data_IF_588067722972
#
_entry.id   IF_588067722972
#
_cell.length_a   1.000
_cell.length_b   1.000
_cell.length_c   1.000
_cell.angle_alpha   90.00
_cell.angle_beta   90.00
_cell.angle_gamma   90.00
#
_symmetry.space_group_name_H-M   'P 1'
#
loop_
_entity.id
_entity.type
_entity.pdbx_description
1 polymer ?
#
# COMPACT_ATOMS: atom_id res chain seq x y z
N UNK A 1 17.34 13.70 -23.19
CA UNK A 1 16.55 14.43 -22.61
C UNK A 1 15.82 14.68 -21.19
N UNK A 2 16.65 15.65 -20.68
CA UNK A 2 16.46 15.80 -19.09
C UNK A 2 14.87 16.78 -18.99
N UNK A 3 13.82 15.51 -18.95
CA UNK A 3 12.20 16.43 -18.50
C UNK A 3 12.39 17.08 -17.37
N UNK A 4 12.50 18.12 -17.27
CA UNK A 4 12.71 19.06 -15.94
C UNK A 4 11.41 19.76 -15.82
N UNK A 5 9.91 19.03 -15.86
CA UNK A 5 8.73 19.60 -15.66
C UNK A 5 7.63 18.73 -15.46
N UNK A 6 6.90 19.53 -14.37
CA UNK A 6 5.71 18.66 -14.26
C UNK A 6 4.81 18.85 -15.10
N UNK A 7 4.58 17.04 -15.85
CA UNK A 7 3.83 16.90 -16.70
C UNK A 7 3.02 15.74 -16.27
N UNK A 8 1.77 15.59 -17.22
CA UNK A 8 0.44 14.68 -17.05
C UNK A 8 1.88 13.49 -17.68
N UNK A 9 0.79 12.05 -16.41
CA UNK A 9 1.76 11.09 -16.89
C UNK A 9 1.35 10.30 -18.63
N UNK A 10 2.43 9.90 -18.99
CA UNK A 10 2.23 9.37 -20.89
C UNK A 10 1.16 8.92 -21.39
N UNK A 11 0.70 8.11 -20.25
CA UNK A 11 -0.35 6.92 -19.90
C UNK A 11 -1.30 8.06 -19.90
N UNK A 12 -1.68 9.37 -19.29
CA UNK A 12 -3.04 9.63 -18.62
C UNK A 12 -4.39 9.53 -19.66
N UNK A 13 -3.94 9.75 -20.90
CA UNK A 13 -4.68 9.59 -21.72
C UNK A 13 -4.98 7.86 -22.58
N UNK A 14 -4.28 7.05 -21.91
CA UNK A 14 -4.74 5.49 -22.69
C UNK A 14 -5.63 5.38 -22.09
N UNK A 15 -6.61 4.10 -22.60
CA UNK A 15 -7.68 3.52 -22.99
C UNK A 15 -7.93 2.75 -22.25
N UNK A 16 -8.91 3.16 -20.83
CA UNK A 16 -9.73 2.19 -19.91
C UNK A 16 -9.31 0.72 -20.14
N UNK A 17 -8.63 0.46 -18.96
CA UNK A 17 -8.32 -1.00 -19.10
C UNK A 17 -9.48 -1.99 -17.88
N UNK A 18 -9.34 -3.02 -17.81
CA UNK A 18 -9.64 -3.89 -16.36
C UNK A 18 -8.58 -3.71 -15.53
N UNK A 19 -7.77 -3.47 -15.69
CA UNK A 19 -6.72 -2.96 -14.56
C UNK A 19 -7.14 -1.80 -13.34
N UNK A 20 -7.58 -0.90 -14.45
CA UNK A 20 -8.58 0.47 -13.90
C UNK A 20 -10.11 0.09 -13.17
N UNK A 21 -10.87 -0.80 -13.68
CA UNK A 21 -11.91 -1.11 -12.80
C UNK A 21 -11.57 -1.70 -11.81
N UNK A 22 -10.86 -2.64 -11.81
CA UNK A 22 -10.24 -3.83 -10.85
C UNK A 22 -9.62 -3.08 -9.56
N UNK A 23 -8.60 -1.73 -9.80
CA UNK A 23 -8.22 -1.07 -9.13
C UNK A 23 -9.03 -0.60 -8.34
N UNK A 24 -10.04 0.42 -9.25
CA UNK A 24 -11.32 1.49 -8.88
C UNK A 24 -11.91 1.06 -7.41
N UNK A 25 -12.17 -0.62 -7.38
CA UNK A 25 -13.26 -1.34 -6.89
C UNK A 25 -12.61 -1.59 -6.06
N UNK A 26 -11.12 -1.68 -5.85
CA UNK A 26 -9.93 -1.99 -4.71
C UNK A 26 -10.03 -0.90 -3.97
N UNK A 27 -10.02 0.15 -4.17
CA UNK A 27 -10.22 1.78 -3.77
C UNK A 27 -11.81 1.70 -2.93
N UNK A 28 -12.60 0.89 -3.71
CA UNK A 28 -14.32 1.58 -3.35
C UNK A 28 -14.08 0.74 -1.71
N UNK A 29 -13.38 -0.57 -2.03
CA UNK A 29 -13.73 -2.15 -0.94
C UNK A 29 -12.56 -1.07 0.58
N UNK A 30 -11.98 -0.76 0.01
CA UNK A 30 -11.22 0.29 1.16
C UNK A 30 -11.72 1.21 2.06
N UNK A 31 -11.95 2.05 0.89
CA UNK A 31 -13.18 3.14 1.75
C UNK A 31 -14.29 2.62 2.63
N UNK A 32 -14.80 1.35 2.22
CA UNK A 32 -15.97 1.15 2.71
C UNK A 32 -15.30 0.35 4.06
N UNK A 33 -13.72 0.03 3.98
CA UNK A 33 -13.38 -0.57 5.19
C UNK A 33 -13.06 0.78 6.35
N UNK A 34 -12.67 1.73 5.83
CA UNK A 34 -12.07 3.34 6.66
C UNK A 34 -13.52 3.14 6.94
N UNK A 35 -14.70 3.83 6.52
CA UNK A 35 -16.15 4.16 7.11
C UNK A 35 -16.44 2.89 8.07
N UNK A 36 -16.67 1.75 7.56
CA UNK A 36 -16.78 0.68 8.63
C UNK A 36 -16.34 0.95 10.15
N UNK A 37 -14.61 1.33 10.07
CA UNK A 37 -13.90 1.36 11.14
C UNK A 37 -14.38 2.68 12.03
N UNK A 38 -14.51 3.69 11.27
CA UNK A 38 -14.92 5.20 11.55
C UNK A 38 -16.41 4.87 12.59
N UNK A 39 -17.46 4.15 11.84
CA UNK A 39 -18.99 3.87 12.49
C UNK A 39 -18.04 2.69 13.80
N UNK A 40 -18.06 1.92 13.24
CA UNK A 40 -17.91 0.94 14.68
C UNK A 40 -16.69 0.73 15.34
N UNK A 41 -15.55 1.11 14.86
CA UNK A 41 -14.34 0.63 15.34
C UNK A 41 -14.18 1.57 16.46
N UNK A 42 -15.25 2.86 17.29
CA UNK A 42 -15.82 3.08 18.40
C UNK A 42 -16.58 2.97 18.97
N UNK A 43 -16.53 1.15 18.76
CA UNK A 43 -17.89 0.29 19.16
C UNK A 43 -17.22 -0.53 20.32
N UNK A 44 -16.31 -1.06 19.17
CA UNK A 44 -15.61 -2.51 19.49
C UNK A 44 -14.12 -2.27 19.99
N UNK A 45 -13.47 -3.56 20.18
CA UNK A 45 -12.22 -3.60 19.84
C UNK A 45 -11.56 -3.71 18.22
N UNK A 46 -11.46 -1.94 18.03
CA UNK A 46 -10.86 -1.88 16.52
C UNK A 46 -9.80 -2.80 16.06
N UNK A 47 -9.05 -2.90 16.65
CA UNK A 47 -7.59 -3.78 16.60
C UNK A 47 -7.68 -5.49 16.21
N UNK A 48 -9.00 -6.01 16.35
CA UNK A 48 -9.75 -7.53 16.81
C UNK A 48 -10.61 -7.35 15.14
N UNK A 49 -10.44 -6.20 14.55
CA UNK A 49 -10.31 -6.63 12.97
C UNK A 49 -9.40 -6.84 11.91
N UNK A 50 -8.23 -6.50 12.50
CA UNK A 50 -7.02 -6.71 11.54
C UNK A 50 -6.88 -8.24 11.31
N UNK A 51 -7.46 -9.51 12.04
CA UNK A 51 -7.09 -10.64 11.44
C UNK A 51 -7.90 -10.69 10.33
N UNK A 52 -9.15 -10.31 10.77
CA UNK A 52 -10.44 -10.66 9.70
C UNK A 52 -10.07 -10.31 8.50
N UNK A 53 -9.25 -8.79 8.06
CA UNK A 53 -8.98 -8.23 7.28
C UNK A 53 -7.88 -9.51 6.27
N UNK A 54 -7.01 -9.76 7.17
CA UNK A 54 -5.78 -10.74 6.60
C UNK A 54 -6.21 -11.98 6.31
N UNK A 55 -7.01 -12.76 7.30
CA UNK A 55 -7.74 -13.71 6.65
C UNK A 55 -8.65 -13.84 4.96
N UNK A 56 -9.41 -12.55 4.70
CA UNK A 56 -10.28 -12.48 3.59
C UNK A 56 -9.14 -11.60 2.57
N UNK A 57 -8.13 -11.17 2.66
CA UNK A 57 -6.61 -11.06 2.14
C UNK A 57 -6.46 -12.41 1.60
N UNK A 58 -5.97 -13.42 2.92
CA UNK A 58 -5.23 -14.60 2.09
C UNK A 58 -6.12 -15.34 1.41
N UNK A 59 -7.72 -15.53 1.99
CA UNK A 59 -8.96 -16.33 0.97
C UNK A 59 -8.57 -16.11 -0.41
N UNK A 60 -8.64 -14.60 -0.84
CA UNK A 60 -9.11 -14.09 -2.16
C UNK A 60 -7.69 -14.11 -3.00
N UNK A 61 -6.50 -13.85 -2.06
CA UNK A 61 -5.19 -13.90 -2.13
C UNK A 61 -4.79 -15.60 -3.13
N UNK A 62 -5.34 -16.57 -2.43
CA UNK A 62 -5.25 -18.11 -2.65
C UNK A 62 -6.49 -18.44 -3.57
N UNK A 63 -7.18 -17.57 -4.36
CA UNK A 63 -8.25 -17.45 -4.77
C UNK A 63 -7.67 -17.20 -6.30
N UNK A 64 -7.30 -16.15 -5.99
CA UNK A 64 -6.60 -15.82 -7.45
C UNK A 64 -5.48 -16.18 -7.87
N UNK A 65 -4.46 -16.77 -7.12
CA UNK A 65 -3.40 -17.78 -7.16
C UNK A 65 -3.94 -19.61 -7.99
N UNK A 66 -4.80 -19.84 -7.66
CA UNK A 66 -6.22 -21.06 -7.87
C UNK A 66 -6.38 -20.38 -9.45
N UNK A 67 -7.22 -19.68 -9.59
CA UNK A 67 -7.45 -19.15 -10.72
C UNK A 67 -6.46 -19.02 -12.15
N UNK A 68 -5.23 -18.15 -11.58
CA UNK A 68 -4.27 -18.26 -12.60
C UNK A 68 -3.32 -19.03 -12.74
N UNK A 69 -3.07 -20.16 -12.47
CA UNK A 69 -2.71 -21.43 -12.12
C UNK A 69 -3.63 -22.54 -13.18
N UNK A 70 -4.78 -22.55 -12.41
CA UNK A 70 -5.80 -23.31 -13.14
C UNK A 70 -5.91 -23.27 -14.82
N UNK A 71 -5.77 -21.53 -14.97
CA UNK A 71 -6.26 -21.20 -16.41
C UNK A 71 -5.39 -20.95 -17.39
N UNK A 72 -5.34 -20.86 -18.27
CA UNK A 72 -4.04 -20.33 -19.51
C UNK A 72 -3.81 -18.69 -19.21
N UNK A 73 -4.27 -18.26 -18.13
CA UNK A 73 -4.03 -16.69 -17.65
C UNK A 73 -2.23 -17.06 -17.05
N UNK A 74 -2.19 -18.56 -16.77
CA UNK A 74 -0.80 -18.14 -16.48
C UNK A 74 0.64 -18.19 -17.19
N UNK A 75 0.03 -18.22 -18.95
CA UNK A 75 1.31 -18.02 -19.75
C UNK A 75 0.99 -16.68 -19.96
N UNK A 76 0.13 -15.86 -20.06
CA UNK A 76 0.18 -14.52 -19.94
C UNK A 76 1.02 -13.54 -18.83
N UNK A 77 1.68 -14.47 -17.69
CA UNK A 77 1.89 -13.64 -16.23
C UNK A 77 3.46 -13.46 -16.73
N UNK A 78 4.23 -14.00 -17.36
CA UNK A 78 5.54 -14.14 -17.97
C UNK A 78 6.42 -14.61 -16.73
N UNK A 79 6.12 -15.58 -15.70
CA UNK A 79 6.74 -15.81 -14.88
C UNK A 79 6.60 -17.57 -14.76
N UNK A 80 8.00 -18.12 -14.74
CA UNK A 80 8.44 -19.17 -14.71
C UNK A 80 7.56 -20.29 -13.63
N UNK A 81 7.43 -21.18 -14.27
CA UNK A 81 6.78 -22.47 -14.00
C UNK A 81 7.40 -23.15 -12.76
N UNK A 82 7.51 -22.06 -11.20
CA UNK A 82 8.28 -22.59 -10.08
C UNK A 82 6.95 -23.85 -9.55
N UNK A 83 7.90 -25.27 -9.44
CA UNK A 83 6.97 -25.98 -8.89
C UNK A 83 7.02 -25.87 -6.93
N UNK A 84 6.58 -26.84 -6.31
CA UNK A 84 6.29 -27.00 -4.94
C UNK A 84 7.48 -27.25 -4.35
N UNK A 85 8.63 -27.53 -5.14
CA UNK A 85 9.93 -27.67 -4.35
C UNK A 85 10.55 -26.72 -4.50
N UNK A 86 10.48 -25.83 -5.28
CA UNK A 86 11.30 -24.40 -5.99
C UNK A 86 10.87 -23.77 -4.90
N UNK A 87 9.76 -23.74 -4.36
CA UNK A 87 8.76 -22.57 -3.50
C UNK A 87 9.56 -23.18 -1.68
N UNK A 88 9.65 -24.74 -1.95
CA UNK A 88 10.40 -25.17 -0.10
C UNK A 88 12.11 -24.84 -0.27
N UNK A 89 12.54 -24.56 -1.66
CA UNK A 89 14.27 -24.47 -1.51
C UNK A 89 13.83 -22.82 -1.52
N UNK A 90 13.12 -21.98 -1.77
CA UNK A 90 13.88 -20.56 -1.65
C UNK A 90 12.77 -20.05 -0.56
N UNK A 91 12.20 -20.84 -0.11
CA UNK A 91 11.85 -20.53 1.78
C UNK A 91 12.88 -20.43 2.54
N UNK A 92 13.96 -21.71 2.35
CA UNK A 92 14.83 -22.35 3.32
C UNK A 92 15.99 -20.66 2.86
N UNK A 93 15.79 -19.77 2.11
CA UNK A 93 17.29 -18.43 1.50
C UNK A 93 16.66 -17.91 2.83
N UNK A 94 17.75 -17.46 3.77
CA UNK A 94 17.46 -16.63 4.81
C UNK A 94 17.29 -15.10 4.54
N UNK A 95 18.20 -14.32 3.05
CA UNK A 95 17.08 -13.19 2.89
C UNK A 95 15.70 -13.06 2.32
N UNK A 96 15.21 -14.14 1.98
CA UNK A 96 14.18 -14.09 1.22
C UNK A 96 13.08 -14.69 2.50
N UNK A 97 13.33 -15.26 3.36
CA UNK A 97 12.77 -15.35 4.77
C UNK A 97 12.50 -13.78 5.48
N UNK A 98 13.44 -13.30 5.42
CA UNK A 98 13.46 -12.03 6.74
C UNK A 98 13.09 -10.53 5.62
N UNK A 99 13.22 -10.87 4.57
CA UNK A 99 12.22 -9.82 3.74
C UNK A 99 10.47 -9.99 3.69
N UNK A 100 10.31 -11.53 3.70
CA UNK A 100 8.79 -11.88 4.13
C UNK A 100 8.49 -11.75 5.23
N UNK A 101 9.67 -11.38 6.38
CA UNK A 101 8.73 -11.51 7.81
C UNK A 101 8.61 -9.88 8.01
N UNK A 102 9.74 -9.13 7.52
CA UNK A 102 10.09 -7.74 7.28
C UNK A 102 8.84 -7.26 6.34
N UNK A 103 8.43 -7.48 5.37
CA UNK A 103 6.63 -7.50 4.70
C UNK A 103 5.55 -7.74 5.64
N UNK A 104 5.66 -8.57 6.39
CA UNK A 104 4.64 -9.67 6.94
C UNK A 104 4.38 -9.09 8.33
N UNK A 105 5.46 -8.77 8.86
CA UNK A 105 5.14 -8.27 10.66
C UNK A 105 5.46 -6.86 10.55
N UNK A 106 6.42 -6.10 9.88
CA UNK A 106 6.62 -4.46 9.40
C UNK A 106 5.41 -3.65 9.09
N UNK A 107 5.81 -3.84 7.65
CA UNK A 107 4.87 -3.52 6.58
C UNK A 107 3.43 -3.74 6.73
N UNK A 108 3.13 -4.82 7.31
CA UNK A 108 1.26 -5.44 7.14
C UNK A 108 0.95 -5.54 8.68
N UNK A 109 1.32 -6.20 9.20
CA UNK A 109 0.35 -6.62 10.77
C UNK A 109 0.72 -5.56 11.80
N UNK A 110 1.93 -4.63 11.74
CA UNK A 110 2.27 -3.32 12.43
C UNK A 110 1.22 -2.04 12.02
N UNK A 111 1.52 -1.99 10.68
CA UNK A 111 1.02 -0.84 9.91
C UNK A 111 -0.45 -1.11 10.03
N UNK A 112 -1.55 -2.30 9.95
CA UNK A 112 -2.23 -1.86 9.95
C UNK A 112 -3.18 -2.61 10.83
N UNK A 113 -2.33 -2.55 12.08
CA UNK A 113 -2.63 -3.05 13.48
C UNK A 113 -3.13 -1.73 13.96
N UNK A 114 -1.75 -0.65 13.37
CA UNK A 114 -2.19 0.84 14.23
C UNK A 114 -2.69 1.47 13.73
N UNK A 115 -3.08 1.48 12.22
CA UNK A 115 -4.28 2.04 11.30
C UNK A 115 -5.48 1.94 12.43
N UNK A 116 -6.21 0.47 11.96
CA UNK A 116 -7.11 -0.17 13.05
C UNK A 116 -7.36 0.28 14.31
N UNK A 117 -6.50 0.58 15.12
CA UNK A 117 -5.98 0.37 16.50
C UNK A 117 -6.25 2.58 16.43
N UNK A 118 -5.87 3.08 15.80
CA UNK A 118 -5.99 4.57 15.87
C UNK A 118 -7.15 5.51 14.90
N UNK A 119 -7.58 4.89 13.73
CA UNK A 119 -8.33 5.32 12.99
C UNK A 119 -9.42 5.72 13.48
N UNK A 120 -10.23 5.34 14.73
CA UNK A 120 -11.50 5.67 14.91
C UNK A 120 -11.19 6.95 16.13
N UNK A 121 -10.42 7.06 16.13
CA UNK A 121 -9.64 8.73 16.81
C UNK A 121 -9.51 10.05 15.99
N UNK A 122 -10.25 9.79 14.64
CA UNK A 122 -10.10 10.84 13.70
C UNK A 122 -11.14 10.43 12.78
N UNK A 123 -12.08 11.21 12.11
CA UNK A 123 -13.14 11.19 11.37
C UNK A 123 -12.62 9.94 9.73
N UNK A 124 -13.55 9.62 9.79
CA UNK A 124 -12.95 8.97 8.08
C UNK A 124 -12.37 9.82 7.20
N UNK A 125 -13.04 11.19 6.36
CA UNK A 125 -11.99 12.40 5.90
C UNK A 125 -10.57 12.40 6.29
N UNK A 126 -10.41 12.54 7.49
CA UNK A 126 -9.37 12.87 8.23
C UNK A 126 -8.27 11.82 8.27
N UNK A 127 -8.79 10.67 8.07
CA UNK A 127 -7.84 9.61 8.13
C UNK A 127 -7.89 9.49 6.75
N UNK A 128 -8.19 9.81 6.05
CA UNK A 128 -8.49 9.45 3.78
C UNK A 128 -7.29 10.33 3.79
N UNK A 129 -7.27 11.71 4.71
CA UNK A 129 -6.37 13.04 4.17
C UNK A 129 -5.15 12.02 4.48
N UNK A 130 -5.14 11.47 6.20
CA UNK A 130 -3.79 11.33 6.68
C UNK A 130 -3.10 9.73 5.57
N UNK A 131 -4.31 9.17 5.39
CA UNK A 131 -3.57 8.28 3.93
C UNK A 131 -2.92 8.11 2.90
N UNK A 132 -3.45 9.81 2.49
CA UNK A 132 -2.30 10.03 1.47
C UNK A 132 -1.23 10.50 1.37
N UNK A 133 -0.62 10.20 2.55
CA UNK A 133 0.87 10.44 3.09
C UNK A 133 2.03 9.39 2.53
N UNK A 134 0.96 8.08 2.48
CA UNK A 134 1.60 7.18 2.11
C UNK A 134 2.95 6.91 1.08
N UNK A 135 2.57 7.67 -0.36
CA UNK A 135 3.22 8.03 -0.99
C UNK A 135 4.73 8.85 -0.46
N UNK A 136 4.39 10.19 0.33
CA UNK A 136 5.30 10.65 0.26
C UNK A 136 6.36 9.84 1.43
N UNK A 137 6.13 9.26 1.93
CA UNK A 137 6.89 7.56 2.93
C UNK A 137 7.31 7.50 2.21
N UNK A 138 6.73 6.70 0.92
CA UNK A 138 7.36 5.31 0.18
C UNK A 138 8.31 5.92 -0.60
N UNK A 139 8.17 7.24 -0.98
CA UNK A 139 8.99 7.97 -1.77
C UNK A 139 10.41 8.86 -0.97
N UNK A 140 9.94 8.93 -0.01
CA UNK A 140 10.99 9.06 1.61
C UNK A 140 12.05 7.91 1.71
N UNK A 141 11.36 6.57 1.56
CA UNK A 141 12.19 5.70 1.88
C UNK A 141 12.97 5.01 0.82
N UNK A 142 12.44 5.59 -0.69
CA UNK A 142 12.86 4.78 -2.23
C UNK A 142 14.00 5.78 -2.45
N UNK A 143 14.18 6.77 -1.91
CA UNK A 143 15.92 7.23 -1.74
C UNK A 143 16.82 6.91 -1.12
N UNK A 144 16.55 5.90 -0.56
CA UNK A 144 17.64 5.05 0.07
C UNK A 144 17.55 3.57 0.44
N UNK A 145 16.23 3.01 0.47
CA UNK A 145 15.91 2.13 1.21
C UNK A 145 16.19 0.68 0.22
N UNK A 146 15.88 0.71 -0.98
CA UNK A 146 16.45 0.01 -2.31
C UNK A 146 18.48 -0.43 -2.18
N UNK A 147 18.97 0.95 -2.41
CA UNK A 147 20.58 0.63 -1.90
C UNK A 147 20.95 -0.64 -0.68
N UNK A 148 20.26 -0.26 0.32
CA UNK A 148 20.48 -0.61 1.59
C UNK A 148 20.12 -2.24 1.72
N UNK A 149 18.84 -2.40 0.59
CA UNK A 149 18.28 -3.89 0.62
C UNK A 149 19.07 -4.51 0.03
N UNK A 150 19.50 -4.22 -1.60
CA UNK A 150 20.52 -4.83 -2.32
C UNK A 150 21.79 -4.59 -1.58
N UNK A 151 22.88 -4.46 -0.60
CA UNK A 151 23.32 -4.50 0.00
C UNK A 151 23.09 -6.23 0.96
N UNK A 152 22.08 -6.04 1.56
CA UNK A 152 22.04 -7.58 2.06
C UNK A 152 21.27 -8.47 1.15
N UNK A 153 21.17 -8.65 0.04
CA UNK A 153 20.04 -9.05 -0.85
C UNK A 153 21.26 -9.42 -1.73
N UNK A 154 22.30 -8.85 -2.38
CA UNK A 154 23.11 -8.84 -3.26
C UNK A 154 22.18 -8.38 -4.76
N UNK A 155 20.99 -7.78 -4.63
CA UNK A 155 19.85 -7.70 -5.51
C UNK A 155 20.44 -6.65 -6.18
N UNK A 156 20.44 -5.77 -6.86
CA UNK A 156 20.61 -4.47 -7.33
C UNK A 156 19.67 -3.85 -7.80
N UNK A 157 18.65 -3.33 -6.84
CA UNK A 157 17.97 -2.14 -7.42
C UNK A 157 18.49 -0.49 -7.26
N UNK A 158 18.37 0.10 -8.14
CA UNK A 158 18.49 1.87 -7.98
C UNK A 158 17.60 2.51 -7.25
N UNK A 159 17.94 3.46 -6.22
CA UNK A 159 17.51 4.09 -5.30
C UNK A 159 16.45 5.37 -6.39
N UNK A 160 15.58 5.78 -5.64
CA UNK A 160 14.56 7.04 -6.72
C UNK A 160 15.68 7.93 -6.53
N UNK A 161 15.23 8.99 -7.79
CA UNK A 161 15.76 10.08 -7.55
C UNK A 161 14.76 11.27 -7.49
N UNK A 162 15.70 12.95 -6.84
CA UNK A 162 14.45 13.77 -6.50
C UNK A 162 14.27 14.36 -7.57
N UNK A 163 12.83 14.34 -7.69
CA UNK A 163 12.57 15.31 -8.90
C UNK A 163 11.39 16.51 -8.59
N UNK A 164 11.24 17.29 -9.61
CA UNK A 164 10.29 18.52 -9.17
C UNK A 164 8.92 17.63 -9.24
N UNK A 165 8.37 16.71 -9.67
CA UNK A 165 7.28 15.92 -9.54
C UNK A 165 6.84 15.15 -8.16
N UNK A 166 8.04 15.08 -7.69
CA UNK A 166 8.17 14.24 -6.21
C UNK A 166 7.76 15.25 -5.38
N UNK A 167 8.34 16.83 -5.05
CA UNK A 167 8.65 18.16 -4.76
C UNK A 167 7.25 18.61 -4.49
N UNK A 168 6.85 18.56 -5.79
CA UNK A 168 5.88 19.35 -5.73
C UNK A 168 4.22 18.28 -5.22
N UNK A 169 4.32 17.12 -5.83
CA UNK A 169 3.20 16.17 -5.36
C UNK A 169 3.19 16.00 -3.90
N UNK A 170 4.20 16.03 -3.09
CA UNK A 170 4.70 15.54 -1.93
C UNK A 170 4.42 16.69 -0.92
N UNK A 171 5.00 18.08 -1.50
CA UNK A 171 4.35 19.32 -0.74
C UNK A 171 3.14 19.59 -0.94
N UNK A 172 1.99 19.36 -1.45
CA UNK A 172 0.83 19.33 -1.92
C UNK A 172 -0.33 18.71 -1.01
N UNK A 173 0.49 16.81 -0.90
CA UNK A 173 -0.30 16.50 0.43
C UNK A 173 0.22 16.97 1.49
N UNK A 174 1.36 17.27 1.59
CA UNK A 174 1.18 18.02 3.26
C UNK A 174 0.85 19.04 3.81
N UNK A 175 0.61 19.76 2.91
CA UNK A 175 -0.03 21.26 2.87
C UNK A 175 -1.26 20.41 2.80
N UNK A 176 -2.42 19.82 2.03
CA UNK A 176 -3.46 19.19 2.41
C UNK A 176 -3.89 18.60 3.56
N UNK A 177 -3.00 17.66 4.12
CA UNK A 177 -2.36 17.40 5.62
C UNK A 177 -2.71 18.48 6.82
N UNK A 178 -1.92 19.28 6.72
CA UNK A 178 -1.97 20.47 7.25
C UNK A 178 -3.35 21.40 7.69
N UNK A 179 -4.28 21.55 6.07
CA UNK A 179 -5.32 22.10 5.91
C UNK A 179 -6.37 21.28 6.66
N UNK A 180 -6.31 19.72 6.71
CA UNK A 180 -7.40 19.02 6.87
C UNK A 180 -7.44 18.89 8.17
N UNK A 181 -6.41 19.05 8.77
CA UNK A 181 -6.19 18.41 10.42
C UNK A 181 -5.73 19.68 11.28
N UNK A 182 -6.03 20.61 11.37
CA UNK A 182 -5.89 22.27 11.36
C UNK A 182 -6.51 22.49 12.58
N UNK A 183 -6.86 22.64 13.80
CA UNK A 183 -7.62 22.64 14.58
C UNK A 183 -8.32 23.92 14.49
N UNK A 184 -9.33 24.06 13.93
CA UNK A 184 -10.37 24.65 13.81
C UNK A 184 -10.52 25.08 15.22
N UNK A 185 -10.40 26.68 15.56
CA UNK A 185 -10.31 26.64 17.57
C UNK A 185 -12.18 26.70 17.97
N UNK A 186 -11.60 26.10 18.83
CA UNK A 186 -12.95 25.75 19.69
C UNK A 186 -14.43 26.68 19.56
N UNK A 187 -14.55 25.69 18.41
CA UNK A 187 -16.11 25.68 18.02
C UNK A 187 -17.04 24.88 19.24
N UNK A 188 -17.44 25.09 20.69
CA UNK A 188 -17.71 25.08 21.64
C UNK A 188 -19.20 24.29 21.12
N UNK A 189 -20.30 23.32 21.69
CA UNK A 189 -21.51 23.03 21.84
C UNK A 189 -21.77 22.26 20.60
N UNK A 190 -21.93 20.85 20.84
CA UNK A 190 -22.70 20.12 21.45
C UNK A 190 -23.08 18.51 21.66
#
# INVERSE_FOLDING_TARGET
RTSTGLALAPDAADRWTLGDTLTTLGSVFFAFQVLFLDHYGKKINSVAVTPGMFLTAAVLGWMTVGVVLGTPLREQTGVPAMQFLDWVDLSKRPIFLSSLLGLAVLCSMLAFGWMNKYQPAVSASQAAVIYSLEPVFASGWALFLPSVLAMLSGIAHPNEQITWGLLVGGLLILVANVVALYPSGSSQDH
#
